data_IF_045398051764
#
_entry.id   IF_045398051764
#
_cell.length_a   1.000
_cell.length_b   1.000
_cell.length_c   1.000
_cell.angle_alpha   90.00
_cell.angle_beta   90.00
_cell.angle_gamma   90.00
#
_symmetry.space_group_name_H-M   'P 1'
#
loop_
_entity.id
_entity.type
_entity.pdbx_description
1 polymer ?
#
# COMPACT_ATOMS: atom_id res chain seq x y z
N UNK A 1 -10.87 4.54 3.91
CA UNK A 1 -11.35 4.30 2.23
C UNK A 1 -11.14 2.85 2.06
N UNK A 2 -12.64 2.57 0.89
CA UNK A 2 -12.56 1.85 0.16
C UNK A 2 -12.16 2.00 -1.14
N UNK A 3 -11.74 1.43 -2.18
CA UNK A 3 -10.82 1.83 -3.21
C UNK A 3 -10.65 0.35 -3.95
N UNK A 4 -9.66 0.94 -5.11
CA UNK A 4 -9.26 -0.05 -6.19
C UNK A 4 -7.22 0.09 -5.96
N UNK A 5 -6.65 -1.04 -5.80
CA UNK A 5 -5.33 -1.25 -6.10
C UNK A 5 -4.63 0.13 -7.21
N UNK A 6 -5.00 0.48 -7.94
CA UNK A 6 -4.15 1.87 -8.67
C UNK A 6 -4.44 2.65 -7.95
N UNK A 7 -5.48 3.03 -7.88
CA UNK A 7 -6.13 4.35 -6.48
C UNK A 7 -5.78 4.46 -5.12
N UNK A 8 -5.37 3.23 -4.55
CA UNK A 8 -4.94 3.07 -3.47
C UNK A 8 -3.48 3.52 -3.43
N UNK A 9 -2.79 3.08 -4.47
CA UNK A 9 -1.32 3.02 -4.79
C UNK A 9 -1.12 4.57 -5.03
N UNK A 10 -2.32 5.44 -5.66
CA UNK A 10 -1.61 6.86 -6.19
C UNK A 10 -1.86 7.99 -4.56
N UNK A 11 -2.74 6.83 -3.82
CA UNK A 11 -3.24 7.67 -2.60
C UNK A 11 -1.83 7.63 -1.53
N UNK A 12 -1.65 6.26 -1.51
CA UNK A 12 0.05 5.77 -0.64
C UNK A 12 1.60 7.20 -1.89
N UNK A 13 1.30 7.23 -2.66
CA UNK A 13 2.17 7.62 -3.18
C UNK A 13 2.11 8.76 -2.53
N UNK A 14 0.93 9.80 -2.73
CA UNK A 14 0.79 11.15 -1.87
C UNK A 14 1.33 11.28 -0.66
N UNK A 15 0.72 10.10 -0.03
CA UNK A 15 0.91 10.14 1.56
C UNK A 15 2.56 9.92 2.27
N UNK A 16 3.33 9.37 1.51
CA UNK A 16 4.74 8.91 1.91
C UNK A 16 5.81 9.57 0.37
N UNK A 17 5.79 10.42 -0.35
CA UNK A 17 6.44 10.93 -1.10
C UNK A 17 6.86 9.98 -1.64
N UNK A 18 6.50 9.02 -2.69
CA UNK A 18 7.08 7.68 -3.05
C UNK A 18 7.51 8.47 -4.53
N UNK A 19 8.63 8.32 -5.24
CA UNK A 19 9.15 8.35 -7.09
C UNK A 19 8.23 8.04 -7.49
N UNK A 20 8.13 8.27 -9.17
CA UNK A 20 7.46 7.65 -9.98
C UNK A 20 8.56 6.75 -10.71
N UNK A 21 9.76 6.54 -10.09
CA UNK A 21 10.57 5.34 -10.08
C UNK A 21 10.51 4.26 -9.50
N UNK A 22 9.60 4.65 -8.05
CA UNK A 22 9.51 3.55 -6.94
C UNK A 22 8.42 2.95 -6.61
N UNK A 23 7.57 3.69 -7.37
CA UNK A 23 5.85 3.37 -7.40
C UNK A 23 5.92 1.90 -8.26
N UNK A 24 6.05 1.85 -9.17
CA UNK A 24 6.16 0.32 -9.45
C UNK A 24 5.98 -0.58 -8.75
N UNK A 25 6.84 -0.79 -7.78
CA UNK A 25 7.57 -1.69 -6.40
C UNK A 25 6.21 -1.45 -5.61
N UNK A 26 5.55 -0.89 -5.04
CA UNK A 26 4.62 -0.81 -4.65
C UNK A 26 3.39 -1.58 -5.01
N UNK A 27 3.28 -3.02 -3.99
CA UNK A 27 2.16 -3.81 -4.31
C UNK A 27 0.87 -3.59 -2.71
N UNK A 28 -0.11 -2.93 -3.17
CA UNK A 28 -1.37 -2.88 -2.16
C UNK A 28 -1.84 -4.41 -1.90
N UNK A 29 -1.97 -5.21 -1.19
CA UNK A 29 -2.90 -6.19 -1.21
C UNK A 29 -4.32 -5.96 -0.74
N UNK A 30 -5.41 -7.21 -1.38
CA UNK A 30 -6.41 -6.80 -1.84
C UNK A 30 -7.21 -7.34 -0.14
N UNK A 31 -8.01 -6.12 0.17
CA UNK A 31 -8.66 -6.90 1.61
C UNK A 31 -8.30 -6.80 2.31
N UNK A 32 -7.00 -6.07 2.75
CA UNK A 32 -6.26 -6.24 3.90
C UNK A 32 -6.26 -4.93 4.60
N UNK A 33 -6.78 -4.60 5.61
CA UNK A 33 -6.55 -3.08 5.85
C UNK A 33 -5.49 -2.19 6.10
N UNK A 34 -5.16 -1.37 5.77
CA UNK A 34 -3.65 -0.54 5.98
C UNK A 34 -4.30 1.04 6.96
N UNK A 35 -3.52 1.02 7.88
CA UNK A 35 -4.09 2.19 8.93
C UNK A 35 -3.18 3.22 8.25
N UNK A 36 -3.39 4.34 8.62
CA UNK A 36 -2.71 5.67 8.27
C UNK A 36 -2.92 6.49 9.94
N UNK A 37 -1.93 6.69 10.51
CA UNK A 37 -1.81 8.16 11.19
C UNK A 37 -1.24 9.61 10.82
N UNK A 38 -1.72 10.64 10.40
CA UNK A 38 -1.61 11.75 10.19
C UNK A 38 -1.36 12.43 11.26
N UNK A 39 -0.35 13.67 10.73
CA UNK A 39 -0.29 14.73 11.99
C UNK A 39 -1.66 16.12 11.07
N UNK A 40 -0.78 16.97 11.28
CA UNK A 40 -2.14 17.80 11.61
C UNK A 40 -1.54 18.73 10.11
N UNK A 41 -0.20 18.33 9.95
CA UNK A 41 -0.31 18.44 8.23
C UNK A 41 -0.43 17.58 7.10
N UNK A 42 -0.93 16.58 7.52
CA UNK A 42 -1.73 15.21 6.88
C UNK A 42 -0.42 15.01 6.07
N UNK A 43 0.71 14.76 6.62
CA UNK A 43 1.56 13.95 6.64
C UNK A 43 1.53 12.54 7.54
N UNK A 44 2.15 11.28 6.56
CA UNK A 44 2.04 10.03 7.91
C UNK A 44 2.90 9.91 8.68
N UNK A 45 2.68 10.18 9.94
CA UNK A 45 3.51 9.10 11.45
C UNK A 45 4.19 8.29 11.15
N UNK A 46 3.78 7.23 9.84
CA UNK A 46 4.68 6.61 9.61
C UNK A 46 4.39 6.10 7.86
N UNK A 47 5.29 6.17 7.47
CA UNK A 47 5.53 5.93 6.34
C UNK A 47 4.96 4.19 5.54
N UNK A 48 4.17 4.82 4.68
CA UNK A 48 3.66 2.97 4.85
C UNK A 48 2.76 2.42 5.74
N UNK A 49 2.15 3.15 6.05
CA UNK A 49 1.14 2.68 7.32
C UNK A 49 1.52 1.72 8.00
N UNK A 50 0.40 1.24 8.34
CA UNK A 50 0.31 -0.30 9.71
C UNK A 50 -0.65 -1.37 9.02
N UNK A 51 -0.22 -2.35 8.82
CA UNK A 51 -1.51 -3.36 8.73
C UNK A 51 -1.52 -3.91 9.96
N UNK A 52 -3.05 -3.61 9.94
CA UNK A 52 -3.54 -4.63 11.05
C UNK A 52 -3.24 -5.89 11.75
N UNK A 53 -3.47 -6.47 10.44
CA UNK A 53 -2.94 -7.88 10.33
C UNK A 53 -1.36 -7.92 9.29
N UNK A 54 -0.13 -8.20 9.79
CA UNK A 54 0.83 -8.09 9.28
C UNK A 54 1.44 -9.54 8.25
N UNK A 55 0.80 -10.83 8.56
CA UNK A 55 1.04 -11.63 8.58
C UNK A 55 0.54 -12.10 6.98
N UNK A 56 -0.94 -11.80 6.86
CA UNK A 56 -1.92 -11.83 5.94
C UNK A 56 -1.57 -10.90 4.88
N UNK A 57 -1.34 -9.56 5.20
CA UNK A 57 -0.28 -8.30 4.65
C UNK A 57 0.61 -9.18 3.68
N UNK A 58 1.51 -9.72 4.19
CA UNK A 58 3.11 -10.22 3.51
C UNK A 58 2.40 -11.51 2.80
N UNK A 59 1.66 -12.33 3.54
CA UNK A 59 1.23 -13.28 2.02
C UNK A 59 0.33 -12.75 0.47
N UNK A 60 -0.58 -11.89 0.87
CA UNK A 60 -1.46 -11.17 0.27
C UNK A 60 -0.33 -10.31 -0.50
N UNK A 61 0.64 -9.75 -0.18
CA UNK A 61 0.97 -8.70 -1.13
C UNK A 61 2.25 -10.06 -2.03
N UNK A 62 2.49 -10.89 -1.98
CA UNK A 62 3.48 -11.99 -2.29
C UNK A 62 2.27 -12.46 -3.32
N UNK A 63 1.66 -12.67 -3.12
CA UNK A 63 0.38 -13.40 -3.69
C UNK A 63 0.01 -11.82 -5.37
N UNK A 64 -0.43 -10.83 -4.82
CA UNK A 64 -0.11 -9.74 -6.01
C UNK A 64 0.69 -9.60 -6.71
N UNK A 65 2.09 -9.78 -6.05
CA UNK A 65 3.31 -9.39 -6.79
C UNK A 65 3.57 -11.15 -8.16
N UNK A 66 3.01 -11.92 -7.42
CA UNK A 66 2.58 -13.02 -8.56
C UNK A 66 1.94 -12.62 -9.52
N UNK A 67 0.43 -12.59 -9.38
CA UNK A 67 -0.80 -12.26 -9.93
C UNK A 67 -0.11 -12.08 -11.97
N UNK A 68 1.08 -11.47 -12.11
CA UNK A 68 1.53 -11.08 -13.51
C UNK A 68 2.24 -12.09 -14.19
N UNK A 69 3.17 -12.93 -13.40
CA UNK A 69 3.81 -14.18 -13.90
C UNK A 69 2.85 -14.88 -14.40
N UNK A 70 2.57 -15.27 -15.50
CA UNK A 70 2.65 -16.31 -16.23
C UNK A 70 2.63 -17.84 -15.85
N UNK A 71 1.71 -18.31 -15.93
CA UNK A 71 1.97 -20.03 -15.53
C UNK A 71 2.79 -20.44 -16.48
#
# INVERSE_FOLDING_TARGET
VAAHGNSLRGLVKHLDGISDEDISGLNIPTGIPLSYELDADFKPLKPGGTYLDPDAAKAAIEAVKNQGKKK
#
